data_IF_206738635263
#
_entry.id   IF_206738635263
#
_cell.length_a   1.000
_cell.length_b   1.000
_cell.length_c   1.000
_cell.angle_alpha   90.00
_cell.angle_beta   90.00
_cell.angle_gamma   90.00
#
_symmetry.space_group_name_H-M   'P 1'
#
loop_
_entity.id
_entity.type
_entity.pdbx_description
1 polymer ?
#
# COMPACT_ATOMS: atom_id res chain seq x y z
N UNK A 1 -15.80 26.77 22.37
CA UNK A 1 -15.27 25.51 22.86
C UNK A 1 -13.85 26.04 22.29
N UNK A 2 -12.90 26.85 22.71
CA UNK A 2 -11.42 27.08 22.76
C UNK A 2 -10.38 26.16 21.34
N UNK A 3 -9.58 26.00 20.50
CA UNK A 3 -9.30 25.69 20.08
C UNK A 3 -7.86 25.05 20.79
N UNK A 4 -7.76 23.90 21.47
CA UNK A 4 -6.31 23.25 22.33
C UNK A 4 -5.89 22.99 21.60
N UNK A 5 -4.77 24.09 21.40
CA UNK A 5 -3.52 24.15 20.69
C UNK A 5 -2.48 22.73 21.73
N UNK A 6 -1.82 22.31 21.38
CA UNK A 6 -0.92 21.16 21.95
C UNK A 6 0.31 21.86 21.29
N UNK A 7 0.86 22.77 22.53
CA UNK A 7 2.06 23.11 22.44
C UNK A 7 3.33 22.00 22.84
N UNK A 8 4.00 21.74 22.40
CA UNK A 8 5.42 20.64 22.74
C UNK A 8 6.01 21.70 23.05
N UNK A 9 6.69 21.08 24.65
CA UNK A 9 7.29 21.99 25.08
C UNK A 9 9.04 21.20 25.02
N UNK A 10 9.33 20.08 24.55
CA UNK A 10 10.39 19.73 24.02
C UNK A 10 10.39 19.11 22.55
N UNK A 11 11.68 18.98 22.40
CA UNK A 11 12.48 18.07 20.91
C UNK A 11 11.66 16.73 21.10
N UNK A 12 12.10 16.31 22.48
CA UNK A 12 11.57 14.82 22.67
C UNK A 12 10.32 14.69 22.44
N UNK A 13 9.30 15.42 23.28
CA UNK A 13 7.62 15.53 22.82
C UNK A 13 7.89 14.60 21.68
N UNK A 14 8.13 15.64 21.00
CA UNK A 14 7.37 15.17 19.16
C UNK A 14 8.46 14.48 19.01
N UNK A 15 9.46 13.97 19.32
CA UNK A 15 10.10 12.56 19.42
C UNK A 15 9.04 11.30 19.41
N UNK A 16 8.24 11.18 20.40
CA UNK A 16 7.73 10.39 20.80
C UNK A 16 6.01 10.48 19.79
N UNK A 17 5.98 11.60 19.67
CA UNK A 17 4.52 11.30 18.41
C UNK A 17 5.25 11.20 17.27
N UNK A 18 6.16 11.62 16.94
CA UNK A 18 6.66 10.99 15.02
C UNK A 18 7.41 9.72 15.61
N UNK A 19 7.35 9.03 16.48
CA UNK A 19 7.83 7.65 16.30
C UNK A 19 6.20 6.62 16.42
N UNK A 20 5.20 7.35 16.58
CA UNK A 20 3.92 6.88 16.68
C UNK A 20 3.51 6.66 15.03
N UNK A 21 4.03 7.56 14.05
CA UNK A 21 3.86 7.84 12.50
C UNK A 21 4.79 6.30 12.07
N UNK A 22 5.77 6.16 12.95
CA UNK A 22 6.39 4.48 12.51
C UNK A 22 5.49 3.57 11.89
N UNK A 23 3.73 3.45 12.17
CA UNK A 23 2.97 2.97 11.62
C UNK A 23 2.45 2.78 10.05
N UNK A 24 3.26 4.08 9.37
CA UNK A 24 3.14 4.27 7.88
C UNK A 24 3.38 3.61 7.03
N UNK A 25 2.47 2.98 6.67
CA UNK A 25 2.60 1.95 5.50
C UNK A 25 2.35 2.41 4.10
N UNK A 26 3.74 2.77 3.48
CA UNK A 26 3.81 3.21 1.95
C UNK A 26 3.53 2.69 0.94
N UNK A 27 3.79 2.35 -0.27
CA UNK A 27 4.36 2.12 -1.65
C UNK A 27 3.95 2.73 -3.06
N UNK A 28 5.46 2.45 -3.89
CA UNK A 28 5.70 3.08 -4.75
C UNK A 28 5.07 2.66 -5.74
N UNK A 29 4.50 4.03 -6.86
CA UNK A 29 3.58 3.63 -8.29
C UNK A 29 3.77 4.50 -8.68
N UNK A 30 4.27 4.17 -9.84
CA UNK A 30 3.91 4.78 -11.18
C UNK A 30 3.32 6.15 -11.48
N UNK A 31 3.85 7.19 -11.76
CA UNK A 31 2.84 8.48 -11.98
C UNK A 31 2.27 8.35 -12.91
N UNK A 32 0.35 8.50 -12.68
CA UNK A 32 -0.70 8.53 -13.07
C UNK A 32 -0.87 7.28 -13.04
N UNK A 33 -0.60 5.76 -12.58
CA UNK A 33 -1.27 4.80 -12.29
C UNK A 33 -2.04 4.74 -10.99
N UNK A 34 -3.28 3.56 -10.41
CA UNK A 34 -3.69 3.50 -9.55
C UNK A 34 -2.75 3.29 -8.35
N UNK A 35 -2.92 3.53 -7.16
CA UNK A 35 -2.11 3.44 -6.03
C UNK A 35 -2.79 1.72 -5.66
N UNK A 36 -3.86 0.97 -5.86
CA UNK A 36 -4.20 -0.21 -5.57
C UNK A 36 -4.89 -1.12 -7.08
N UNK A 37 -4.76 -0.78 -7.78
CA UNK A 37 -5.56 -1.65 -8.82
C UNK A 37 -3.64 -1.22 -10.15
N UNK A 38 -4.23 -2.05 -10.95
CA UNK A 38 -2.79 -2.09 -12.39
C UNK A 38 -3.63 -2.10 -13.48
N UNK A 39 -3.22 -0.95 -14.32
CA UNK A 39 -3.28 -1.57 -15.99
C UNK A 39 -2.38 -2.31 -16.06
N UNK A 40 -2.66 -3.04 -17.63
CA UNK A 40 -1.33 -3.59 -18.07
C UNK A 40 -0.07 -3.34 -18.60
N UNK A 41 -0.20 -1.74 -18.54
CA UNK A 41 1.55 -1.51 -18.66
C UNK A 41 1.98 -1.25 -17.00
N UNK A 42 1.16 -1.18 -16.48
CA UNK A 42 1.75 -1.29 -14.90
C UNK A 42 2.70 -2.53 -14.92
N UNK A 43 2.26 -3.60 -15.26
CA UNK A 43 2.47 -4.82 -15.33
C UNK A 43 3.46 -6.30 -15.72
N UNK A 44 4.04 -6.99 -15.91
CA UNK A 44 4.88 -7.42 -16.81
C UNK A 44 3.87 -7.98 -17.77
N UNK A 45 4.18 -8.35 -18.81
CA UNK A 45 3.43 -8.41 -20.33
C UNK A 45 2.81 -9.87 -19.83
N UNK A 46 3.19 -10.96 -19.05
CA UNK A 46 2.45 -12.34 -18.99
C UNK A 46 1.53 -11.86 -17.45
N UNK A 47 1.16 -11.15 -16.67
CA UNK A 47 0.77 -11.23 -15.46
C UNK A 47 -0.73 -10.81 -15.85
N UNK A 48 -1.71 -11.99 -15.46
CA UNK A 48 -3.31 -11.54 -15.33
C UNK A 48 -3.68 -10.77 -14.54
N UNK A 49 -4.92 -9.76 -15.13
CA UNK A 49 -5.41 -9.19 -14.47
C UNK A 49 -7.08 -9.47 -14.40
N UNK A 50 -7.65 -8.97 -13.60
CA UNK A 50 -9.15 -9.45 -13.24
C UNK A 50 -9.59 -7.81 -12.60
N UNK A 51 -10.41 -7.04 -13.32
CA UNK A 51 -10.84 -5.90 -13.36
C UNK A 51 -9.89 -4.90 -12.53
N UNK A 52 -8.36 -5.06 -12.79
CA UNK A 52 -7.42 -4.47 -12.06
C UNK A 52 -6.68 -4.79 -11.12
N UNK A 53 -7.05 -6.29 -10.54
CA UNK A 53 -6.39 -6.84 -9.45
C UNK A 53 -5.42 -7.60 -9.93
N UNK A 54 -4.02 -7.48 -9.78
CA UNK A 54 -3.50 -8.97 -10.42
C UNK A 54 -3.82 -9.84 -9.49
N UNK A 55 -3.53 -11.20 -10.35
CA UNK A 55 -3.71 -12.50 -9.85
C UNK A 55 -2.75 -13.10 -8.88
N UNK A 56 -1.32 -12.67 -9.04
CA UNK A 56 -0.16 -13.57 -8.38
C UNK A 56 -0.54 -12.96 -6.91
N UNK A 57 -0.56 -11.98 -7.20
CA UNK A 57 -1.12 -11.07 -5.58
C UNK A 57 -1.65 -11.63 -4.63
N UNK A 58 -2.84 -12.11 -5.29
CA UNK A 58 -3.89 -12.88 -4.09
C UNK A 58 -4.66 -14.01 -4.23
N UNK A 59 -4.61 -14.86 -3.49
CA UNK A 59 -5.40 -16.20 -3.16
C UNK A 59 -6.64 -16.38 -3.81
N UNK A 60 -6.69 -17.26 -5.09
CA UNK A 60 -8.59 -16.98 -5.78
C UNK A 60 -8.82 -17.89 -5.81
N UNK A 61 -10.35 -17.92 -5.58
CA UNK A 61 -10.90 -19.41 -5.65
C UNK A 61 -10.62 -19.90 -7.34
N UNK A 62 -11.23 -21.38 -7.42
CA UNK A 62 -10.96 -21.83 -8.68
C UNK A 62 -11.30 -21.10 -10.02
N UNK A 63 -12.56 -20.29 -9.84
CA UNK A 63 -13.69 -19.96 -11.17
C UNK A 63 -13.00 -17.81 -10.66
N UNK A 64 -12.41 -17.72 -9.73
CA UNK A 64 -11.62 -16.36 -9.98
C UNK A 64 -12.94 -15.24 -9.81
N UNK A 65 -14.47 -15.87 -8.78
CA UNK A 65 -14.99 -14.65 -8.53
C UNK A 65 -14.59 -14.54 -7.16
N UNK A 66 -13.94 -15.33 -6.72
CA UNK A 66 -13.77 -14.98 -4.82
C UNK A 66 -12.17 -14.75 -5.19
N UNK A 67 -11.77 -13.33 -3.81
CA UNK A 67 -10.75 -13.54 -3.74
C UNK A 67 -10.69 -14.14 -1.54
N UNK A 68 -9.70 -15.42 -1.57
CA UNK A 68 -10.02 -15.84 -0.55
C UNK A 68 -9.07 -15.36 0.51
N UNK A 69 -8.87 -15.39 2.25
CA UNK A 69 -7.96 -14.96 3.12
C UNK A 69 -6.55 -15.56 2.80
N UNK A 70 -5.67 -14.94 3.29
CA UNK A 70 -4.36 -15.53 3.33
C UNK A 70 -2.93 -14.53 3.42
N UNK A 71 -2.55 -14.84 5.11
CA UNK A 71 -1.95 -14.04 5.13
C UNK A 71 -0.45 -13.26 4.53
N UNK A 72 -0.38 -13.80 3.24
CA UNK A 72 0.54 -13.66 2.48
C UNK A 72 0.48 -13.49 1.46
N UNK A 73 0.07 -13.38 1.34
CA UNK A 73 -0.82 -12.97 -0.34
C UNK A 73 -1.77 -11.38 -0.62
N UNK A 74 -1.10 -10.57 -0.72
CA UNK A 74 -2.21 -9.60 -0.93
C UNK A 74 -1.24 -8.01 -1.52
N UNK A 75 -1.35 -7.14 -1.26
CA UNK A 75 -0.58 -5.94 -2.28
C UNK A 75 0.11 -5.39 -1.40
N UNK A 76 1.18 -5.19 -1.88
CA UNK A 76 2.81 -5.06 -0.85
C UNK A 76 2.74 -3.74 -0.36
N UNK A 77 3.04 -3.56 0.80
CA UNK A 77 4.08 -2.24 1.55
C UNK A 77 4.54 -2.52 2.03
N UNK A 78 5.46 -1.00 2.51
CA UNK A 78 7.10 -0.87 3.02
C UNK A 78 6.41 -0.33 4.45
N UNK A 79 6.72 -0.51 5.43
CA UNK A 79 6.47 0.31 6.96
C UNK A 79 8.38 0.98 7.72
N UNK A 80 9.12 0.56 6.64
CA UNK A 80 10.44 1.25 6.97
C UNK A 80 11.36 1.87 5.92
N UNK A 81 11.96 2.46 6.01
CA UNK A 81 12.58 3.28 4.53
C UNK A 81 13.60 2.73 4.08
N UNK A 82 14.55 1.84 4.61
CA UNK A 82 15.11 0.54 3.79
C UNK A 82 14.30 -0.09 2.69
N UNK A 83 13.11 -0.50 3.36
CA UNK A 83 12.41 -1.45 2.33
C UNK A 83 12.23 -0.38 1.55
N UNK A 84 11.13 0.77 1.84
CA UNK A 84 10.72 1.76 0.91
C UNK A 84 12.09 1.93 -0.04
N UNK A 85 13.35 2.42 0.11
CA UNK A 85 14.47 2.40 -0.92
C UNK A 85 14.68 1.76 -1.64
N UNK A 86 14.34 0.69 -1.42
CA UNK A 86 14.72 -0.62 -2.26
C UNK A 86 13.73 -0.79 -3.12
N UNK A 87 12.32 -1.16 -2.63
CA UNK A 87 11.35 -1.21 -3.41
C UNK A 87 11.09 0.09 -4.61
N UNK A 88 11.47 1.12 -4.16
CA UNK A 88 11.72 2.19 -4.98
C UNK A 88 12.42 2.20 -6.56
N UNK A 89 13.97 1.92 -5.98
CA UNK A 89 14.92 1.94 -6.75
C UNK A 89 14.71 0.93 -7.69
N UNK A 90 14.18 -0.55 -7.22
CA UNK A 90 13.83 -1.48 -7.91
C UNK A 90 12.38 -1.19 -8.82
N UNK A 91 11.48 -0.84 -8.94
CA UNK A 91 10.37 -0.10 -9.88
C UNK A 91 11.18 1.24 -10.98
N UNK A 92 12.04 1.77 -9.90
CA UNK A 92 12.92 2.50 -11.24
C UNK A 92 13.46 2.24 -12.65
N UNK A 93 13.85 1.17 -11.68
CA UNK A 93 15.10 0.52 -12.83
C UNK A 93 14.18 -0.41 -14.14
N UNK A 94 12.58 -0.91 -13.31
CA UNK A 94 11.79 -1.21 -14.30
C UNK A 94 11.20 -0.45 -14.93
N UNK A 95 11.15 1.01 -14.73
CA UNK A 95 10.53 1.73 -15.62
C UNK A 95 10.95 3.22 -15.49
N UNK A 96 12.37 2.69 -16.77
CA UNK A 96 12.73 3.95 -16.90
C UNK A 96 12.44 5.07 -17.97
N UNK A 97 13.17 6.21 -17.49
CA UNK A 97 12.62 7.49 -17.38
C UNK A 97 11.01 7.72 -16.99
N UNK A 98 10.56 7.58 -15.98
CA UNK A 98 9.16 6.94 -15.90
C UNK A 98 9.34 7.86 -13.78
N UNK A 99 8.68 8.53 -13.51
CA UNK A 99 8.10 9.23 -12.53
C UNK A 99 7.93 8.48 -11.54
N UNK A 100 8.15 8.51 -10.08
CA UNK A 100 7.30 7.37 -9.49
C UNK A 100 6.48 8.18 -8.53
N UNK A 101 5.26 8.32 -7.80
CA UNK A 101 5.15 8.74 -6.31
C UNK A 101 4.60 7.39 -5.33
N UNK A 102 4.68 8.17 -4.06
CA UNK A 102 4.80 7.22 -3.06
C UNK A 102 3.01 7.55 -2.55
N UNK A 103 2.84 6.64 -2.02
CA UNK A 103 1.43 6.46 -1.51
C UNK A 103 1.49 6.16 0.12
N UNK A 104 0.80 6.65 0.65
CA UNK A 104 0.51 6.33 2.09
C UNK A 104 -0.63 6.17 2.97
N UNK A 105 -0.41 5.03 3.92
CA UNK A 105 -1.94 4.97 4.70
C UNK A 105 -1.60 6.23 5.96
N UNK A 106 -2.20 6.70 6.18
CA UNK A 106 -1.97 7.28 7.78
C UNK A 106 -2.41 6.98 9.15
N UNK A 107 -3.87 6.27 9.23
CA UNK A 107 -4.53 5.57 9.88
C UNK A 107 -5.23 4.17 9.55
N UNK A 108 -5.39 3.20 10.52
CA UNK A 108 -5.78 1.89 10.48
C UNK A 108 -7.58 1.87 10.23
N UNK A 109 -8.21 3.77 10.68
CA UNK A 109 -9.21 3.89 10.80
C UNK A 109 -9.68 3.90 9.43
N UNK A 110 -8.73 4.14 8.28
CA UNK A 110 -8.63 4.19 7.01
C UNK A 110 -8.76 2.75 5.95
N UNK A 111 -8.42 2.02 6.42
CA UNK A 111 -9.22 0.41 6.29
C UNK A 111 -10.08 -0.27 5.93
N UNK A 112 -10.85 -0.44 4.70
CA UNK A 112 -12.04 -0.40 4.45
C UNK A 112 -12.13 -1.96 5.26
N UNK A 113 -13.46 -2.77 5.59
CA UNK A 113 -13.69 -3.56 6.72
C UNK A 113 -13.31 -5.26 5.74
N UNK A 114 -13.09 -6.02 6.32
CA UNK A 114 -12.96 -7.16 5.95
C UNK A 114 -11.07 -7.15 4.69
N UNK A 115 -10.23 -5.88 5.42
CA UNK A 115 -9.14 -5.27 5.01
C UNK A 115 -8.09 -5.62 5.71
N UNK A 116 -6.76 -6.33 5.85
CA UNK A 116 -5.52 -5.90 7.06
C UNK A 116 -4.66 -6.06 6.31
N UNK A 117 -3.53 -5.23 7.06
CA UNK A 117 -1.86 -5.30 7.00
C UNK A 117 -1.76 -6.77 7.51
N UNK A 118 -0.71 -7.45 7.21
CA UNK A 118 -0.06 -8.45 7.64
C UNK A 118 1.91 -8.46 7.50
N UNK A 119 2.08 -8.19 8.32
CA UNK A 119 3.64 -8.52 8.39
C UNK A 119 3.91 -9.80 7.36
N UNK A 120 5.31 -9.54 6.50
CA UNK A 120 5.89 -10.22 6.12
C UNK A 120 6.58 -11.50 6.72
N UNK A 121 6.85 -12.39 6.62
CA UNK A 121 7.31 -13.69 7.54
C UNK A 121 8.76 -13.43 7.03
N UNK A 122 9.14 -13.00 6.17
CA UNK A 122 10.24 -13.26 5.40
C UNK A 122 10.90 -12.23 5.05
N UNK A 123 10.08 -11.14 5.02
CA UNK A 123 10.76 -9.87 4.53
C UNK A 123 10.82 -8.55 6.06
N UNK A 124 11.55 -8.53 6.80
CA UNK A 124 11.34 -7.15 7.71
C UNK A 124 10.72 -5.80 7.03
N UNK A 125 10.09 -4.95 7.41
CA UNK A 125 9.46 -3.93 6.98
C UNK A 125 8.88 -3.83 5.68
N UNK A 126 8.56 -5.15 4.92
CA UNK A 126 7.42 -5.50 3.71
C UNK A 126 6.16 -6.13 4.70
N UNK A 127 5.02 -5.52 4.11
CA UNK A 127 3.27 -5.50 4.70
C UNK A 127 2.76 -6.20 3.49
N UNK A 128 1.89 -7.17 3.46
CA UNK A 128 1.08 -7.44 2.80
C UNK A 128 -0.48 -6.46 3.07
N UNK A 129 -1.36 -6.06 2.24
CA UNK A 129 -2.74 -5.74 2.59
C UNK A 129 -3.77 -6.95 1.81
N UNK A 130 -4.10 -7.75 2.55
CA UNK A 130 -4.82 -8.55 2.70
C UNK A 130 -6.24 -9.00 2.72
N UNK A 131 -6.92 -9.84 2.24
CA UNK A 131 -8.44 -10.08 3.17
C UNK A 131 -8.74 -10.79 4.28
N UNK A 132 -9.70 -10.58 4.67
CA UNK A 132 -9.55 -11.30 6.00
C UNK A 132 -10.70 -12.44 6.03
N UNK A 133 -11.56 -12.60 4.85
CA UNK A 133 -12.62 -13.59 4.42
C UNK A 133 -12.67 -13.41 3.22
N UNK A 134 -13.69 -14.56 2.95
CA UNK A 134 -13.79 -14.80 1.61
C UNK A 134 -14.71 -13.67 0.60
N UNK A 135 -13.84 -12.61 0.11
CA UNK A 135 -14.42 -11.61 -0.32
C UNK A 135 -14.90 -11.53 -2.14
N UNK A 136 -15.90 -11.06 -2.50
CA UNK A 136 -16.04 -11.26 -4.11
C UNK A 136 -15.17 -10.64 -4.76
N UNK A 137 -14.71 -10.69 -5.99
CA UNK A 137 -13.58 -10.07 -6.46
C UNK A 137 -14.42 -8.10 -6.83
N UNK A 138 -15.41 -8.29 -7.08
CA UNK A 138 -16.08 -6.98 -6.95
C UNK A 138 -16.46 -6.11 -5.68
N UNK A 139 -16.30 -6.69 -4.75
CA UNK A 139 -15.98 -5.84 -3.46
C UNK A 139 -14.56 -5.50 -3.11
N UNK A 140 -13.74 -6.61 -3.87
CA UNK A 140 -12.54 -6.36 -3.21
C UNK A 140 -11.90 -4.49 -4.44
N UNK A 141 -12.34 -4.63 -5.37
CA UNK A 141 -12.03 -3.76 -6.20
C UNK A 141 -12.50 -2.50 -5.80
N UNK A 142 -14.59 -2.08 -5.35
CA UNK A 142 -14.60 -1.31 -4.15
C UNK A 142 -13.48 -0.77 -2.96
N UNK A 143 -13.36 -1.71 -2.43
CA UNK A 143 -12.25 -1.68 -1.06
C UNK A 143 -11.11 -1.37 -2.03
N UNK A 144 -10.18 -0.89 -2.47
CA UNK A 144 -9.25 -1.22 -2.62
C UNK A 144 -9.31 0.67 -3.58
N UNK A 145 -10.55 0.91 -4.46
CA UNK A 145 -10.78 2.57 -4.46
C UNK A 145 -10.84 3.13 -3.98
N UNK A 146 -11.81 2.67 -2.11
CA UNK A 146 -12.01 3.18 -1.20
C UNK A 146 -10.63 3.96 -0.25
N UNK A 147 -9.64 2.29 -0.08
CA UNK A 147 -8.10 2.90 0.64
C UNK A 147 -7.85 3.48 -0.40
N UNK A 148 -7.74 3.35 -1.61
CA UNK A 148 -6.55 4.42 -2.67
C UNK A 148 -7.35 6.16 -2.42
N UNK A 149 -8.63 6.05 -2.20
CA UNK A 149 -8.81 7.59 -1.96
C UNK A 149 -8.81 8.07 -0.76
N UNK A 150 -8.10 7.29 0.09
CA UNK A 150 -7.87 7.95 1.37
C UNK A 150 -6.24 7.67 1.63
N UNK A 151 -5.65 7.18 0.76
CA UNK A 151 -3.80 7.88 0.52
C UNK A 151 -3.85 8.81 0.66
N UNK A 152 -2.68 9.34 1.24
CA UNK A 152 -2.16 10.73 1.25
C UNK A 152 -0.93 10.05 -0.14
N UNK A 153 -0.75 11.44 -0.79
CA UNK A 153 0.45 10.95 -2.32
C UNK A 153 1.44 12.01 -2.06
N UNK A 154 2.76 11.78 -2.18
CA UNK A 154 4.12 12.43 -2.18
C UNK A 154 4.43 12.42 -3.97
N UNK A 155 4.68 13.43 -4.41
CA UNK A 155 5.41 13.52 -5.61
C UNK A 155 6.37 14.11 -5.83
N UNK A 156 7.17 13.70 -6.84
CA UNK A 156 8.61 14.24 -6.52
C UNK A 156 9.64 13.50 -6.06
N UNK A 157 8.98 12.67 -5.13
CA UNK A 157 9.96 11.51 -4.69
C UNK A 157 11.72 11.79 -5.16
N UNK A 158 12.02 12.25 -4.16
CA UNK A 158 13.93 11.96 -5.59
C UNK A 158 14.42 11.25 -4.52
N UNK A 159 15.63 10.62 -4.54
CA UNK A 159 16.82 9.98 -3.51
C UNK A 159 18.17 10.39 -4.07
N UNK A 160 18.63 11.60 -3.32
CA UNK A 160 19.94 11.82 -3.33
C UNK A 160 20.65 10.56 -2.99
#
# INVERSE_FOLDING_TARGET
MGKVVYQFKTINDLSEVIKEYETLLMRPTRRYSHPTLYRYRDVGKNEKLLSGVRVKDWLFSHDQHWVLPHDQMGLSFSSTYKNLKDVYRLKSKHNPGKKLDVYWVLETSNIPLGLKFVPDRNKKGHYFLTVTEATPLSQLVIKLKMLAHRMTRMKNVGFD
#
